data_IF_331277090735
#
_entry.id   IF_331277090735
#
_cell.length_a   1.000
_cell.length_b   1.000
_cell.length_c   1.000
_cell.angle_alpha   90.00
_cell.angle_beta   90.00
_cell.angle_gamma   90.00
#
_symmetry.space_group_name_H-M   'P 1'
#
loop_
_entity.id
_entity.type
_entity.pdbx_description
1 polymer ?
#
# COMPACT_ATOMS: atom_id res chain seq x y z
N UNK A 1 -10.01 -22.13 -7.04
CA UNK A 1 -10.11 -20.58 -6.60
C UNK A 1 -8.89 -21.18 -5.00
N UNK A 2 -8.05 -20.15 -4.95
CA UNK A 2 -7.51 -20.03 -3.54
C UNK A 2 -7.25 -19.12 -2.58
N UNK A 3 -6.98 -18.97 -1.85
CA UNK A 3 -6.84 -17.99 -1.20
C UNK A 3 -6.26 -17.23 -1.03
N UNK A 4 -5.93 -15.85 -1.17
CA UNK A 4 -4.20 -14.98 -0.84
C UNK A 4 -3.70 -15.19 -0.06
N UNK A 5 -2.49 -15.50 -0.17
CA UNK A 5 -1.43 -15.76 0.79
C UNK A 5 -0.29 -14.90 1.16
N UNK A 6 -0.74 -13.89 1.55
CA UNK A 6 0.00 -12.53 1.03
C UNK A 6 1.43 -12.59 2.05
N UNK A 7 1.81 -13.07 3.52
CA UNK A 7 2.75 -13.99 3.92
C UNK A 7 3.79 -14.70 3.16
N UNK A 8 3.59 -15.03 1.92
CA UNK A 8 4.43 -15.91 0.81
C UNK A 8 4.58 -15.40 -0.12
N UNK A 9 3.43 -14.41 -0.57
CA UNK A 9 3.91 -13.39 -1.92
C UNK A 9 4.98 -12.07 -1.15
N UNK A 10 4.93 -12.03 -0.31
CA UNK A 10 5.61 -10.68 0.48
C UNK A 10 6.97 -11.17 0.66
N UNK A 11 7.28 -12.57 0.70
CA UNK A 11 8.69 -13.21 1.00
C UNK A 11 9.33 -13.13 -0.22
N UNK A 12 7.92 -13.65 -1.75
CA UNK A 12 8.65 -13.89 -3.17
C UNK A 12 8.68 -12.82 -3.34
N UNK A 13 8.40 -11.96 -2.95
CA UNK A 13 8.75 -10.26 -3.58
C UNK A 13 10.09 -9.76 -3.24
N UNK A 14 10.41 -10.29 -1.94
CA UNK A 14 11.53 -9.48 -1.40
C UNK A 14 12.32 -10.27 -2.27
N UNK A 15 12.40 -11.50 -2.55
CA UNK A 15 13.23 -12.08 -3.51
C UNK A 15 13.57 -11.44 -4.73
N UNK A 16 12.63 -10.94 -5.06
CA UNK A 16 12.60 -10.45 -6.66
C UNK A 16 13.18 -9.32 -6.56
N UNK A 17 12.61 -8.73 -5.88
CA UNK A 17 13.13 -7.27 -4.95
C UNK A 17 14.71 -7.14 -4.80
N UNK A 18 15.23 -7.96 -4.60
CA UNK A 18 16.77 -8.15 -4.21
C UNK A 18 17.45 -8.89 -4.98
N UNK A 19 17.13 -9.41 -6.63
CA UNK A 19 17.43 -9.93 -7.74
C UNK A 19 17.86 -8.53 -8.59
N UNK A 20 16.55 -7.86 -8.44
CA UNK A 20 16.40 -6.53 -9.51
C UNK A 20 17.43 -5.68 -8.89
N UNK A 21 17.37 -5.39 -7.59
CA UNK A 21 18.61 -4.69 -7.13
C UNK A 21 20.47 -5.22 -7.52
N UNK A 22 20.33 -6.02 -7.77
CA UNK A 22 21.67 -6.42 -8.60
C UNK A 22 22.16 -6.12 -9.87
N UNK A 23 20.76 -5.01 -10.60
CA UNK A 23 21.21 -4.73 -11.66
C UNK A 23 21.52 -3.65 -11.90
N UNK A 24 20.98 -2.85 -10.93
CA UNK A 24 21.19 -1.41 -10.87
C UNK A 24 21.48 -0.54 -9.35
N UNK A 25 22.63 0.24 -8.86
CA UNK A 25 23.14 0.72 -8.13
C UNK A 25 21.32 1.68 -7.06
N UNK A 26 20.48 2.09 -8.08
CA UNK A 26 19.79 2.90 -7.73
C UNK A 26 18.22 1.79 -7.71
N UNK A 27 17.25 2.00 -6.95
CA UNK A 27 16.27 1.24 -7.15
C UNK A 27 15.16 1.75 -5.78
N UNK A 28 13.82 1.87 -6.58
CA UNK A 28 12.50 2.04 -5.88
C UNK A 28 11.98 0.73 -6.07
N UNK A 29 11.94 0.39 -4.69
CA UNK A 29 10.49 -0.89 -4.83
C UNK A 29 9.12 0.34 -4.73
N UNK A 30 8.37 0.03 -5.86
CA UNK A 30 7.56 0.77 -5.95
C UNK A 30 6.10 0.16 -5.18
N UNK A 31 5.73 -1.18 -5.77
CA UNK A 31 4.87 -1.83 -5.16
C UNK A 31 5.20 -3.51 -4.62
N UNK A 32 4.77 -4.01 -4.02
CA UNK A 32 4.99 -6.00 -4.00
C UNK A 32 5.39 -6.46 -5.72
N UNK A 33 4.98 -5.96 -6.89
CA UNK A 33 5.08 -6.55 -7.96
C UNK A 33 5.95 -5.66 -8.71
N UNK A 34 6.50 -4.43 -8.75
CA UNK A 34 7.02 -3.82 -9.35
C UNK A 34 8.19 -2.93 -8.58
N UNK A 35 9.17 -2.32 -9.98
CA UNK A 35 9.78 -1.82 -8.97
C UNK A 35 10.52 -1.29 -10.68
N UNK A 36 11.02 0.07 -9.93
CA UNK A 36 11.76 0.96 -10.88
C UNK A 36 13.39 0.79 -11.00
N UNK A 37 14.44 1.27 -11.95
CA UNK A 37 16.14 0.88 -11.35
C UNK A 37 16.32 2.16 -12.30
N UNK A 38 17.33 2.90 -11.97
CA UNK A 38 18.19 3.79 -13.19
C UNK A 38 18.88 2.98 -14.23
N UNK A 39 18.80 3.04 -15.02
CA UNK A 39 19.95 2.42 -16.01
C UNK A 39 20.89 3.97 -16.55
N UNK A 40 21.01 5.22 -15.99
CA UNK A 40 21.87 5.70 -16.57
C UNK A 40 23.22 5.65 -15.94
N UNK A 41 23.92 5.68 -16.91
CA UNK A 41 25.36 5.34 -16.81
C UNK A 41 26.14 3.89 -16.59
N UNK A 42 24.85 2.83 -17.33
CA UNK A 42 25.49 1.63 -17.10
C UNK A 42 26.13 1.12 -18.30
N UNK A 43 27.60 0.93 -18.08
CA UNK A 43 28.11 0.16 -19.13
C UNK A 43 28.41 -0.60 -20.21
N UNK A 44 26.91 -1.24 -20.41
CA UNK A 44 26.34 -2.48 -21.31
C UNK A 44 25.03 -1.87 -21.53
N UNK A 45 25.48 -3.24 -22.65
CA UNK A 45 24.42 -3.44 -24.00
C UNK A 45 23.01 -3.37 -23.13
N UNK A 46 21.80 -2.31 -23.22
CA UNK A 46 21.12 -2.36 -22.16
C UNK A 46 19.70 -3.41 -22.58
N UNK A 47 19.52 -3.51 -23.33
CA UNK A 47 18.91 -4.65 -24.08
C UNK A 47 19.18 -6.13 -23.71
N UNK A 48 20.29 -6.45 -23.51
CA UNK A 48 20.81 -7.55 -23.37
C UNK A 48 20.89 -7.46 -21.43
N UNK A 49 21.25 -6.60 -21.20
CA UNK A 49 21.44 -6.71 -19.25
C UNK A 49 20.02 -6.70 -18.82
N UNK A 50 19.25 -6.36 -19.51
CA UNK A 50 17.06 -6.36 -18.93
C UNK A 50 16.88 -8.07 -19.21
N UNK A 51 17.45 -8.31 -20.60
CA UNK A 51 16.97 -9.67 -21.06
C UNK A 51 17.34 -10.95 -19.41
N UNK A 52 18.95 -10.40 -19.15
CA UNK A 52 19.98 -11.60 -18.29
C UNK A 52 19.13 -10.84 -17.09
N UNK A 53 18.55 -10.09 -16.52
CA UNK A 53 17.33 -9.82 -15.22
C UNK A 53 16.15 -10.72 -15.35
N UNK A 54 15.49 -10.13 -16.65
CA UNK A 54 14.63 -11.33 -17.31
C UNK A 54 14.46 -12.66 -16.06
N UNK A 55 15.93 -13.08 -17.25
CA UNK A 55 15.98 -14.62 -16.71
C UNK A 55 16.56 -15.24 -15.62
N UNK A 56 17.13 -14.34 -15.02
CA UNK A 56 17.85 -14.28 -13.81
C UNK A 56 16.26 -13.78 -12.55
N UNK A 57 15.79 -13.45 -12.89
CA UNK A 57 14.68 -13.75 -11.95
C UNK A 57 13.95 -15.19 -11.71
N UNK A 58 13.54 -15.04 -13.40
CA UNK A 58 12.56 -16.52 -13.38
C UNK A 58 13.75 -17.39 -12.99
N UNK A 59 14.81 -17.75 -13.40
CA UNK A 59 15.61 -18.41 -12.89
C UNK A 59 15.41 -19.01 -11.49
N UNK A 60 15.56 -18.36 -10.54
CA UNK A 60 15.84 -18.04 -8.98
C UNK A 60 14.55 -18.10 -8.57
N UNK A 61 13.41 -17.74 -9.27
CA UNK A 61 12.35 -16.92 -8.44
C UNK A 61 11.25 -18.22 -8.75
N UNK A 62 11.46 -18.57 -10.18
CA UNK A 62 10.04 -19.31 -10.93
C UNK A 62 9.12 -18.33 -11.43
N UNK A 63 9.35 -16.92 -11.16
CA UNK A 63 8.38 -16.07 -11.37
C UNK A 63 9.03 -15.25 -12.50
N UNK A 64 7.91 -15.23 -13.75
CA UNK A 64 8.32 -14.40 -14.84
C UNK A 64 8.07 -12.77 -14.67
N UNK A 65 8.77 -12.26 -15.25
CA UNK A 65 8.65 -10.84 -15.16
C UNK A 65 8.90 -10.21 -16.68
N UNK A 66 8.27 -8.93 -17.04
CA UNK A 66 8.55 -7.77 -18.15
C UNK A 66 9.44 -7.00 -17.66
N UNK A 67 10.02 -6.45 -18.51
CA UNK A 67 11.11 -5.11 -18.50
C UNK A 67 10.56 -4.12 -19.57
N UNK A 68 9.91 -2.96 -19.15
CA UNK A 68 10.55 -1.45 -19.66
C UNK A 68 11.09 -0.86 -19.74
N UNK A 69 11.80 -0.29 -20.69
CA UNK A 69 12.84 0.96 -20.62
C UNK A 69 12.65 1.89 -20.99
N UNK A 70 12.65 3.09 -20.52
CA UNK A 70 12.10 4.53 -21.03
C UNK A 70 12.87 5.44 -20.08
N UNK A 71 12.98 6.82 -20.86
CA UNK A 71 13.50 8.26 -20.01
C UNK A 71 12.76 8.58 -19.34
N UNK A 72 11.95 8.06 -18.67
CA UNK A 72 11.02 8.83 -17.99
C UNK A 72 10.22 7.46 -16.89
N UNK A 73 9.40 7.50 -15.71
CA UNK A 73 8.76 6.48 -15.25
C UNK A 73 7.03 6.54 -15.69
N UNK A 74 6.72 7.44 -16.64
CA UNK A 74 5.23 6.88 -17.27
C UNK A 74 6.07 6.44 -19.07
N UNK A 75 7.00 6.59 -19.57
CA UNK A 75 7.67 5.86 -20.16
C UNK A 75 7.95 4.20 -20.38
N UNK A 76 8.93 4.42 -19.04
CA UNK A 76 9.07 2.72 -18.78
C UNK A 76 8.00 2.06 -18.28
N UNK A 77 6.59 2.49 -17.75
CA UNK A 77 5.57 1.53 -17.24
C UNK A 77 5.11 1.28 -18.45
N UNK A 78 5.02 2.42 -19.16
CA UNK A 78 4.04 2.59 -20.88
C UNK A 78 5.13 1.32 -21.95
N UNK A 79 5.94 1.06 -21.72
CA UNK A 79 7.11 0.25 -22.77
C UNK A 79 6.61 -1.64 -21.81
N UNK A 80 6.90 -1.29 -20.23
CA UNK A 80 6.74 -2.55 -19.62
C UNK A 80 4.96 -3.42 -19.81
N UNK A 81 4.22 -2.26 -19.98
CA UNK A 81 2.90 -2.61 -20.50
C UNK A 81 2.62 -3.32 -22.38
N UNK A 82 3.31 -3.09 -22.61
CA UNK A 82 3.85 -3.10 -24.26
C UNK A 82 4.71 -5.06 -24.63
N UNK A 83 5.72 -4.39 -23.45
CA UNK A 83 6.73 -5.84 -23.11
C UNK A 83 5.48 -7.15 -23.08
N UNK A 84 4.84 -6.80 -22.13
CA UNK A 84 4.05 -7.78 -21.88
C UNK A 84 3.01 -7.68 -22.30
N UNK A 85 2.09 -7.26 -23.31
CA UNK A 85 1.51 -7.32 -24.10
C UNK A 85 1.63 -8.06 -25.59
N UNK A 86 2.49 -8.21 -25.67
CA UNK A 86 3.33 -8.52 -27.14
C UNK A 86 4.27 -9.83 -27.29
N UNK A 87 3.92 -10.87 -27.82
CA UNK A 87 4.61 -11.72 -27.00
C UNK A 87 6.51 -11.65 -27.73
N UNK A 88 6.29 -10.86 -28.86
CA UNK A 88 7.63 -10.88 -29.65
C UNK A 88 8.49 -10.04 -29.38
N UNK A 89 8.20 -9.21 -28.48
CA UNK A 89 9.22 -8.42 -27.59
C UNK A 89 9.93 -9.56 -26.20
N UNK A 90 9.65 -10.94 -26.69
CA UNK A 90 10.43 -11.42 -25.20
C UNK A 90 10.12 -10.96 -24.34
N UNK A 91 9.55 -10.23 -23.54
CA UNK A 91 9.14 -9.35 -22.12
C UNK A 91 10.22 -8.34 -21.88
N UNK A 92 10.94 -7.75 -23.27
CA UNK A 92 11.42 -6.49 -22.85
C UNK A 92 11.50 -5.43 -23.81
N UNK A 93 10.95 -3.97 -23.61
CA UNK A 93 11.03 -3.21 -24.69
C UNK A 93 11.48 -2.18 -24.29
N UNK A 94 12.62 -1.48 -25.03
CA UNK A 94 12.83 -0.36 -25.29
C UNK A 94 12.24 1.05 -25.84
N UNK A 95 11.36 2.01 -25.20
CA UNK A 95 10.32 2.56 -26.14
C UNK A 95 11.10 3.87 -26.32
N UNK A 96 12.64 4.08 -25.95
CA UNK A 96 12.89 5.12 -26.69
C UNK A 96 13.60 5.09 -27.95
N UNK A 97 13.93 3.64 -28.29
CA UNK A 97 14.55 3.00 -29.29
C UNK A 97 13.67 3.05 -30.74
N UNK A 98 11.95 3.69 -30.29
CA UNK A 98 11.19 4.02 -31.54
C UNK A 98 11.60 4.98 -32.00
N UNK A 99 10.91 5.08 -33.56
CA UNK A 99 11.14 6.18 -34.74
C UNK A 99 9.80 7.37 -34.08
N UNK A 100 9.66 8.28 -34.07
CA UNK A 100 8.64 9.30 -33.48
C UNK A 100 7.30 8.84 -34.62
N UNK A 101 7.43 8.07 -35.77
CA UNK A 101 5.98 7.62 -35.67
C UNK A 101 5.28 6.94 -35.32
N UNK A 102 6.14 5.46 -35.36
CA UNK A 102 6.03 4.69 -34.40
C UNK A 102 5.48 4.98 -33.01
N UNK A 103 6.12 5.71 -32.59
CA UNK A 103 5.70 6.23 -31.14
C UNK A 103 4.49 6.53 -31.37
N UNK A 104 3.87 7.98 -31.76
CA UNK A 104 2.94 8.27 -31.74
C UNK A 104 1.39 7.26 -32.78
N UNK A 105 1.93 6.19 -33.09
CA UNK A 105 1.01 5.22 -33.56
C UNK A 105 0.45 3.81 -32.19
N UNK A 106 1.82 4.05 -31.34
CA UNK A 106 1.69 3.07 -29.88
C UNK A 106 1.09 3.81 -29.46
N UNK A 107 1.14 5.55 -29.03
CA UNK A 107 -0.27 5.98 -28.03
C UNK A 107 -1.08 5.92 -28.58
N UNK A 108 -1.25 6.21 -29.44
CA UNK A 108 -2.78 5.84 -30.20
C UNK A 108 -3.46 4.42 -30.17
N UNK A 109 -2.98 3.10 -30.01
CA UNK A 109 -3.18 1.97 -29.26
C UNK A 109 -3.40 1.76 -27.88
N UNK A 110 -3.42 3.11 -27.36
CA UNK A 110 -3.24 2.84 -25.83
C UNK A 110 -4.30 3.71 -25.30
N UNK A 111 -5.65 3.01 -24.58
CA UNK A 111 -6.50 4.08 -24.01
C UNK A 111 -5.76 4.98 -22.67
N UNK A 112 -6.36 5.99 -22.61
CA UNK A 112 -5.11 7.28 -21.76
C UNK A 112 -5.77 6.60 -20.08
N UNK A 113 -7.04 5.86 -19.66
CA UNK A 113 -7.19 5.01 -18.68
C UNK A 113 -5.72 4.35 -17.93
N UNK A 114 -5.32 4.01 -19.49
CA UNK A 114 -4.08 2.55 -18.95
C UNK A 114 -3.13 3.51 -18.91
N UNK A 115 -2.67 5.15 -19.09
CA UNK A 115 -1.39 5.75 -18.75
C UNK A 115 -1.17 5.51 -17.03
N UNK A 116 0.08 4.86 -16.89
CA UNK A 116 0.62 5.26 -15.50
C UNK A 116 0.49 6.52 -14.59
N UNK A 117 -0.53 6.71 -13.49
CA UNK A 117 -0.71 8.17 -12.99
C UNK A 117 -2.70 8.21 -13.09
N UNK A 118 -3.14 7.81 -14.42
CA UNK A 118 -4.87 8.21 -14.90
C UNK A 118 -5.26 7.07 -14.11
N UNK A 119 -5.87 7.21 -12.74
CA UNK A 119 -6.98 6.95 -12.39
C UNK A 119 -8.81 6.58 -13.20
N UNK A 120 -9.32 5.87 -13.04
CA UNK A 120 -10.55 5.85 -13.41
C UNK A 120 -11.06 6.47 -13.08
N UNK A 121 -11.24 7.89 -12.20
CA UNK A 121 -11.95 9.07 -12.17
C UNK A 121 -11.35 9.88 -13.11
N UNK A 122 -10.17 10.26 -13.32
CA UNK A 122 -8.99 10.97 -14.44
C UNK A 122 -9.18 10.49 -15.59
N UNK A 123 -9.41 9.46 -15.87
CA UNK A 123 -10.38 9.07 -17.20
C UNK A 123 -11.55 9.77 -17.63
N UNK A 124 -12.16 9.06 -16.65
CA UNK A 124 -13.85 9.52 -17.19
C UNK A 124 -13.72 11.74 -16.98
N UNK A 125 -12.92 12.21 -16.92
CA UNK A 125 -13.07 13.96 -17.21
C UNK A 125 -12.09 13.95 -18.08
N UNK A 126 -11.53 13.10 -18.43
CA UNK A 126 -10.78 13.54 -19.56
C UNK A 126 -11.27 12.49 -21.39
N UNK A 127 -11.99 11.39 -20.88
CA UNK A 127 -12.94 11.15 -21.57
C UNK A 127 -14.11 12.16 -22.41
N UNK A 128 -14.72 13.51 -20.63
CA UNK A 128 -15.58 14.17 -21.61
C UNK A 128 -14.92 15.33 -22.12
N UNK A 129 -13.89 15.70 -22.44
CA UNK A 129 -13.42 16.48 -23.45
C UNK A 129 -12.53 16.09 -24.44
N UNK A 130 -13.43 14.22 -24.84
CA UNK A 130 -12.83 14.10 -26.09
C UNK A 130 -11.07 13.34 -25.94
N UNK A 131 -10.87 13.46 -24.74
CA UNK A 131 -9.22 12.80 -24.48
C UNK A 131 -9.37 11.07 -24.34
N UNK A 132 -9.24 10.54 -25.19
CA UNK A 132 -9.61 8.77 -24.94
C UNK A 132 -8.57 8.05 -25.05
N UNK A 133 -7.60 8.60 -26.23
CA UNK A 133 -6.48 7.52 -25.97
C UNK A 133 -4.79 8.56 -25.51
N UNK A 134 -4.18 7.76 -25.26
CA UNK A 134 -2.54 8.58 -24.58
C UNK A 134 -2.27 9.18 -25.85
N UNK A 135 -2.30 9.35 -27.00
CA UNK A 135 -1.63 10.10 -28.04
C UNK A 135 -2.87 11.32 -27.62
N UNK A 136 -4.05 11.59 -27.72
CA UNK A 136 -4.88 12.23 -27.45
C UNK A 136 -4.18 13.39 -26.16
N UNK A 137 -3.86 12.77 -25.27
CA UNK A 137 -3.35 13.01 -24.03
C UNK A 137 -2.23 13.45 -24.11
N UNK A 138 -0.82 13.38 -24.89
CA UNK A 138 -0.15 13.63 -25.49
C UNK A 138 -0.34 14.99 -26.03
N UNK A 139 -0.97 14.71 -27.22
CA UNK A 139 -1.29 16.16 -27.80
C UNK A 139 -2.42 17.47 -27.84
N UNK A 140 -2.70 17.21 -25.90
CA UNK A 140 -4.01 18.19 -25.59
C UNK A 140 -3.04 19.43 -25.34
N UNK A 141 -3.28 20.01 -24.55
CA UNK A 141 -2.88 21.43 -24.07
C UNK A 141 -2.72 21.36 -22.76
N UNK A 142 -1.56 21.69 -22.63
CA UNK A 142 -0.76 21.50 -20.64
C UNK A 142 -1.52 22.32 -19.81
N UNK A 143 -1.81 23.23 -20.12
CA UNK A 143 -2.63 24.50 -19.12
C UNK A 143 -3.83 23.11 -19.09
N UNK A 144 -4.80 22.89 -20.20
CA UNK A 144 -6.17 22.21 -19.86
C UNK A 144 -5.56 21.05 -18.76
N UNK A 145 -4.94 20.09 -19.16
CA UNK A 145 -4.26 18.69 -18.71
C UNK A 145 -4.36 19.23 -16.83
N UNK A 146 -3.05 19.91 -16.69
CA UNK A 146 -3.30 20.86 -15.24
C UNK A 146 -4.43 21.29 -14.63
N UNK A 147 -5.23 22.23 -14.97
CA UNK A 147 -6.61 22.55 -14.79
C UNK A 147 -7.58 21.33 -14.08
N UNK A 148 -7.44 19.95 -14.97
CA UNK A 148 -8.15 19.05 -14.65
C UNK A 148 -7.90 17.89 -13.89
N UNK A 149 -6.68 18.07 -14.02
CA UNK A 149 -5.89 16.75 -13.40
C UNK A 149 -4.92 17.07 -12.31
N UNK A 150 -4.70 18.60 -12.26
CA UNK A 150 -3.51 19.21 -11.22
C UNK A 150 -2.20 19.26 -11.44
N UNK A 151 -1.34 19.07 -10.60
CA UNK A 151 0.27 19.12 -10.98
C UNK A 151 0.75 17.60 -11.77
N UNK A 152 0.06 16.58 -11.05
CA UNK A 152 0.26 15.29 -11.54
C UNK A 152 0.03 15.15 -12.82
N UNK A 153 -1.44 15.48 -13.21
CA UNK A 153 -1.63 15.23 -14.69
C UNK A 153 -0.53 16.19 -15.84
N UNK A 154 0.14 17.45 -15.16
CA UNK A 154 0.84 18.06 -15.79
C UNK A 154 2.46 17.10 -16.32
N UNK A 155 2.81 16.75 -14.81
CA UNK A 155 3.81 16.03 -14.59
C UNK A 155 3.73 14.57 -15.88
N UNK A 156 2.60 14.02 -15.51
CA UNK A 156 2.62 12.36 -16.45
C UNK A 156 2.72 13.26 -17.97
N UNK A 157 2.43 14.39 -19.01
CA UNK A 157 2.24 14.92 -20.01
C UNK A 157 3.59 15.13 -19.97
N UNK A 158 4.40 15.90 -19.33
CA UNK A 158 5.30 15.91 -19.41
C UNK A 158 6.53 15.31 -19.37
N UNK A 159 6.29 14.37 -18.42
CA UNK A 159 7.04 13.05 -19.20
C UNK A 159 7.17 12.01 -20.22
N UNK A 160 5.52 11.95 -20.92
CA UNK A 160 5.48 11.22 -22.34
C UNK A 160 6.83 12.10 -23.51
N UNK A 161 6.76 13.10 -23.09
CA UNK A 161 7.77 14.05 -23.77
C UNK A 161 9.17 13.50 -23.54
N UNK A 162 9.55 12.58 -22.71
CA UNK A 162 11.06 12.28 -22.44
C UNK A 162 11.26 13.76 -20.99
N UNK A 163 11.19 14.22 -20.96
CA UNK A 163 11.19 15.42 -19.70
C UNK A 163 10.57 14.52 -18.08
N UNK A 164 11.85 14.06 -17.70
CA UNK A 164 11.65 13.76 -15.89
C UNK A 164 11.62 14.33 -15.32
N UNK A 165 9.90 14.16 -14.64
CA UNK A 165 9.54 15.25 -13.49
C UNK A 165 9.47 14.52 -12.67
N UNK A 166 9.30 12.88 -12.43
CA UNK A 166 9.02 12.04 -11.12
C UNK A 166 10.24 11.70 -10.50
N UNK A 167 10.77 12.28 -9.49
CA UNK A 167 12.30 11.41 -9.55
C UNK A 167 12.04 9.81 -8.70
N UNK A 168 13.20 9.49 -8.73
CA UNK A 168 13.25 8.07 -7.98
C UNK A 168 13.64 8.23 -6.52
N UNK A 169 12.37 7.86 -5.78
CA UNK A 169 12.63 7.45 -4.52
C UNK A 169 13.04 6.36 -4.01
N UNK A 170 14.57 6.38 -3.75
CA UNK A 170 15.53 5.05 -3.12
C UNK A 170 15.20 4.84 -1.28
N UNK A 171 14.86 6.12 -1.04
CA UNK A 171 14.43 5.93 -0.16
C UNK A 171 12.91 6.23 0.87
N UNK A 172 12.39 5.09 0.80
CA UNK A 172 10.83 5.16 1.11
C UNK A 172 10.75 6.62 2.21
N UNK A 173 9.49 7.36 1.67
CA UNK A 173 9.37 8.79 2.34
C UNK A 173 8.59 8.19 3.80
N UNK A 174 9.14 9.07 4.98
CA UNK A 174 7.91 8.48 6.63
C UNK A 174 7.04 8.38 6.54
N UNK A 175 6.24 7.71 6.65
CA UNK A 175 4.90 7.11 6.74
C UNK A 175 4.22 8.02 7.17
N UNK A 176 3.19 9.07 6.81
CA UNK A 176 2.39 10.11 6.89
C UNK A 176 1.13 9.65 8.13
N UNK A 177 0.70 7.88 7.78
CA UNK A 177 -0.38 7.49 8.25
C UNK A 177 -0.35 6.15 8.97
N UNK A 178 -0.78 5.36 9.53
CA UNK A 178 -0.89 3.91 9.50
C UNK A 178 -2.65 3.55 9.60
N UNK A 179 -3.12 2.58 8.61
CA UNK A 179 -4.35 2.13 8.44
C UNK A 179 -4.00 0.73 9.14
N UNK A 180 -5.59 0.15 9.44
CA UNK A 180 -5.34 -0.37 9.86
C UNK A 180 -6.75 -1.19 9.76
N UNK A 181 -7.54 -2.13 8.64
CA UNK A 181 -9.10 -1.95 8.18
C UNK A 181 -9.11 -3.61 7.79
N UNK A 182 -10.55 -4.17 7.66
CA UNK A 182 -10.81 -5.31 6.92
C UNK A 182 -12.33 -5.39 6.89
N UNK A 183 -12.41 -5.61 5.30
CA UNK A 183 -13.67 -5.96 5.13
C UNK A 183 -13.94 -7.74 6.21
N UNK A 184 -15.17 -7.63 6.65
CA UNK A 184 -15.94 -9.04 7.30
C UNK A 184 -15.84 -9.78 6.53
N UNK A 185 -15.73 -11.17 7.45
CA UNK A 185 -16.77 -12.12 6.94
C UNK A 185 -17.66 -12.93 6.93
N UNK A 186 -18.78 -12.04 7.43
CA UNK A 186 -19.83 -11.54 7.66
C UNK A 186 -20.08 -10.06 8.20
N UNK A 187 -21.69 -9.54 7.62
CA UNK A 187 -21.93 -8.16 7.96
C UNK A 187 -21.69 -8.44 9.84
N UNK A 188 -21.56 -7.47 10.39
CA UNK A 188 -21.65 -6.81 11.86
C UNK A 188 -22.74 -6.29 12.05
N UNK A 189 -23.53 -6.56 13.15
CA UNK A 189 -24.62 -5.54 13.66
C UNK A 189 -24.70 -5.34 14.97
N UNK A 190 -24.12 -6.12 15.54
CA UNK A 190 -23.73 -5.70 17.34
C UNK A 190 -22.59 -5.01 17.80
N UNK A 191 -22.42 -4.13 18.67
CA UNK A 191 -21.52 -3.10 18.66
C UNK A 191 -20.39 -3.79 19.66
N UNK A 192 -20.48 -4.75 20.41
CA UNK A 192 -19.63 -5.70 21.23
C UNK A 192 -18.71 -6.34 19.95
N UNK A 193 -19.13 -7.05 18.96
CA UNK A 193 -18.59 -8.10 17.92
C UNK A 193 -18.02 -6.82 17.00
N UNK A 194 -18.30 -5.71 16.60
CA UNK A 194 -17.52 -4.40 16.17
C UNK A 194 -16.32 -3.87 16.60
N UNK A 195 -16.26 -3.59 18.33
CA UNK A 195 -15.87 -3.27 19.27
C UNK A 195 -14.57 -3.99 19.18
N UNK A 196 -15.03 -5.99 19.63
CA UNK A 196 -14.04 -6.67 19.38
C UNK A 196 -13.17 -6.97 17.67
N UNK A 197 -13.46 -6.72 16.90
CA UNK A 197 -12.94 -6.79 15.74
C UNK A 197 -11.96 -5.48 15.45
N UNK A 198 -12.40 -4.19 16.10
CA UNK A 198 -11.70 -2.46 15.93
C UNK A 198 -10.62 -3.08 16.82
N UNK A 199 -11.04 -3.37 18.09
CA UNK A 199 -9.47 -3.71 18.76
C UNK A 199 -8.52 -4.44 18.23
N UNK A 200 -8.68 -5.66 17.86
CA UNK A 200 -7.72 -6.57 16.99
C UNK A 200 -7.04 -5.66 15.76
N UNK A 201 -7.85 -4.81 15.09
CA UNK A 201 -7.12 -3.96 13.93
C UNK A 201 -6.65 -3.31 14.67
N UNK A 202 -6.80 -2.38 15.82
CA UNK A 202 -5.75 -1.73 16.51
C UNK A 202 -4.57 -2.05 17.22
N UNK A 203 -4.87 -3.14 18.01
CA UNK A 203 -3.08 -4.10 18.33
C UNK A 203 -2.44 -4.34 16.75
N UNK A 204 -2.83 -4.62 15.14
CA UNK A 204 -1.96 -4.53 14.42
C UNK A 204 -1.71 -3.63 13.75
N UNK A 205 -2.31 -2.03 13.58
CA UNK A 205 -1.84 -0.74 14.28
C UNK A 205 -0.77 -0.53 14.65
N UNK A 206 -1.02 -0.42 16.31
CA UNK A 206 -0.10 0.17 17.14
C UNK A 206 1.47 -1.01 16.94
N UNK A 207 1.20 -2.15 16.71
CA UNK A 207 2.52 -3.10 16.31
C UNK A 207 3.36 -2.39 15.00
N UNK A 208 2.45 -1.76 13.97
CA UNK A 208 3.37 -1.13 12.82
C UNK A 208 4.18 -0.02 13.65
N UNK A 209 3.25 0.71 14.09
CA UNK A 209 3.74 2.08 14.65
C UNK A 209 4.68 1.67 15.36
N UNK A 210 4.86 0.97 16.25
CA UNK A 210 6.29 0.50 16.98
C UNK A 210 7.53 -0.15 16.19
N UNK A 211 6.87 -0.90 15.16
CA UNK A 211 8.08 -1.10 14.47
C UNK A 211 8.70 -0.07 13.48
N UNK A 212 8.03 1.05 13.43
CA UNK A 212 8.59 1.84 12.57
C UNK A 212 9.06 3.13 13.83
N UNK A 213 8.95 3.03 14.86
CA UNK A 213 9.28 4.07 16.32
C UNK A 213 8.79 5.40 16.51
N UNK A 214 7.42 5.27 15.78
CA UNK A 214 6.09 6.53 15.73
C UNK A 214 5.51 6.43 16.94
N UNK A 215 5.25 7.83 17.06
CA UNK A 215 4.03 7.89 17.83
C UNK A 215 2.68 8.46 16.88
N UNK A 216 1.18 8.42 17.35
CA UNK A 216 0.71 9.43 16.92
C UNK A 216 -0.42 10.27 18.16
N UNK A 217 -0.74 11.56 16.71
CA UNK A 217 -1.29 12.29 17.77
C UNK A 217 -3.14 12.45 17.12
N UNK A 218 -3.29 11.59 15.82
CA UNK A 218 -4.85 11.60 15.64
C UNK A 218 -5.54 10.12 15.47
N UNK A 219 -6.30 9.58 15.65
CA UNK A 219 -7.33 8.73 15.64
C UNK A 219 -8.46 8.13 14.61
N UNK A 220 -8.42 8.45 13.84
CA UNK A 220 -9.48 8.07 13.11
C UNK A 220 -10.33 6.48 12.90
N UNK A 221 -11.73 6.70 13.72
CA UNK A 221 -12.56 5.45 13.41
C UNK A 221 -13.53 5.20 12.31
N UNK A 222 -13.34 4.30 11.61
CA UNK A 222 -14.66 4.49 10.92
C UNK A 222 -15.17 2.50 10.56
N UNK A 223 -16.73 2.91 10.24
CA UNK A 223 -17.39 1.81 9.46
C UNK A 223 -17.95 1.81 8.37
N UNK A 224 -18.50 0.88 7.82
CA UNK A 224 -19.11 1.18 6.27
C UNK A 224 -20.10 -0.44 6.24
N UNK A 225 -21.09 -0.23 6.04
CA UNK A 225 -22.26 -0.85 5.21
C UNK A 225 -21.69 -1.40 3.75
N UNK A 226 -22.15 -2.33 3.57
CA UNK A 226 -21.64 -3.12 1.91
C UNK A 226 -22.14 -2.20 1.18
N UNK A 227 -21.47 -1.40 0.01
CA UNK A 227 -22.37 -0.47 -0.74
C UNK A 227 -22.92 -0.87 -2.42
N UNK A 228 -22.38 -2.79 -2.59
CA UNK A 228 -22.86 -3.62 -3.20
C UNK A 228 -24.07 -3.94 -3.09
N UNK A 229 -24.80 -3.62 -1.98
CA UNK A 229 -26.75 -4.64 -1.46
C UNK A 229 -27.12 -3.62 -2.05
N UNK A 230 -27.81 -3.37 -3.04
CA UNK A 230 -28.98 -2.24 -3.37
C UNK A 230 -30.39 -2.02 -2.54
N UNK A 231 -30.52 -3.66 -1.64
CA UNK A 231 -31.58 -3.59 -1.13
C UNK A 231 -30.74 -3.01 0.77
N UNK A 232 -30.08 -2.33 0.96
CA UNK A 232 -29.86 -2.24 2.16
C UNK A 232 -29.22 -0.54 1.90
N UNK A 233 -29.41 0.52 3.45
CA UNK A 233 -28.97 1.57 2.82
C UNK A 233 -26.93 1.71 3.20
N UNK A 234 -26.69 2.27 2.08
CA UNK A 234 -25.17 2.42 1.82
C UNK A 234 -24.60 3.98 3.06
N UNK A 235 -24.15 3.43 4.46
CA UNK A 235 -23.81 4.58 5.32
C UNK A 235 -22.32 4.47 5.11
N UNK A 236 -21.64 5.46 5.23
CA UNK A 236 -20.01 5.35 5.87
C UNK A 236 -20.01 6.62 7.02
N UNK A 237 -19.70 6.23 8.18
CA UNK A 237 -19.60 6.62 9.07
C UNK A 237 -18.10 6.55 9.90
N UNK A 238 -17.67 7.71 10.25
CA UNK A 238 -16.37 7.87 10.46
C UNK A 238 -16.32 9.23 11.56
N UNK A 239 -15.59 8.83 12.78
CA UNK A 239 -14.76 10.26 13.16
C UNK A 239 -13.63 9.89 13.67
N UNK A 240 -12.70 11.55 13.41
CA UNK A 240 -11.50 11.66 14.02
C UNK A 240 -11.29 12.72 15.61
N UNK A 241 -10.04 11.70 16.08
CA UNK A 241 -10.08 12.78 17.34
C UNK A 241 -8.44 13.30 16.99
N UNK A 242 -8.35 14.18 17.75
CA UNK A 242 -6.90 15.06 17.95
C UNK A 242 -6.38 14.30 19.39
N UNK A 243 -5.24 14.29 19.85
CA UNK A 243 -4.55 14.25 21.09
C UNK A 243 -3.52 15.52 21.79
N UNK A 244 -3.69 15.87 22.71
CA UNK A 244 -2.20 16.49 22.71
C UNK A 244 -1.28 16.49 23.13
N UNK A 245 -1.22 15.67 23.58
CA UNK A 245 0.03 14.46 23.42
C UNK A 245 0.11 13.08 22.58
N UNK A 246 1.51 12.93 22.28
CA UNK A 246 1.43 12.10 21.29
C UNK A 246 1.41 10.24 21.82
N UNK A 247 0.75 9.62 21.70
CA UNK A 247 0.49 8.24 21.96
C UNK A 247 1.42 7.56 21.05
N UNK A 248 1.87 6.00 21.59
CA UNK A 248 1.55 5.05 20.97
C UNK A 248 1.30 3.43 21.69
N UNK A 249 0.96 3.71 23.32
CA UNK A 249 0.90 2.53 23.50
C UNK A 249 -1.07 2.16 23.43
N UNK A 250 -0.58 0.99 23.42
CA UNK A 250 -2.21 -0.38 22.82
C UNK A 250 -2.83 0.04 23.95
N UNK A 251 -2.64 -0.02 25.55
CA UNK A 251 -3.55 0.76 26.27
C UNK A 251 -4.19 1.36 26.34
N UNK A 252 -3.49 2.76 25.52
CA UNK A 252 -3.80 4.26 25.62
C UNK A 252 -5.13 3.92 24.18
N UNK A 253 -4.59 3.29 23.25
CA UNK A 253 -5.56 3.72 21.94
C UNK A 253 -6.50 2.74 22.06
N UNK A 254 -6.72 1.57 22.52
CA UNK A 254 -7.75 0.95 22.45
C UNK A 254 -9.08 1.39 23.33
N UNK A 255 -8.97 2.59 24.08
CA UNK A 255 -10.31 2.60 25.36
C UNK A 255 -10.67 3.76 23.71
N UNK A 256 -9.88 4.90 23.09
CA UNK A 256 -10.20 5.69 22.70
C UNK A 256 -10.75 5.11 21.60
N UNK A 257 -10.68 4.27 21.01
CA UNK A 257 -10.89 3.59 19.42
C UNK A 257 -12.35 2.96 20.06
N UNK A 258 -12.99 2.59 20.84
CA UNK A 258 -13.45 1.93 21.49
C UNK A 258 -14.92 3.18 21.86
N UNK A 259 -14.42 4.18 22.45
CA UNK A 259 -14.95 5.67 22.47
C UNK A 259 -15.12 6.24 21.74
N UNK A 260 -14.88 6.23 20.41
CA UNK A 260 -15.10 6.70 18.93
C UNK A 260 -15.82 5.85 18.75
N UNK A 261 -16.16 4.65 18.57
CA UNK A 261 -17.14 3.49 18.18
C UNK A 261 -18.40 3.80 18.48
N UNK A 262 -18.45 4.30 19.39
CA UNK A 262 -19.90 4.47 20.54
C UNK A 262 -20.47 5.66 20.06
N UNK A 263 -18.93 6.75 19.42
CA UNK A 263 -19.94 8.06 19.01
C UNK A 263 -20.41 7.72 17.89
N UNK A 264 -20.03 7.00 16.48
CA UNK A 264 -20.45 6.64 15.20
C UNK A 264 -21.28 5.24 15.30
N UNK A 265 -21.34 4.35 16.00
CA UNK A 265 -22.18 3.32 15.65
C UNK A 265 -23.67 3.83 16.07
N UNK A 266 -24.60 2.82 14.91
CA UNK A 266 -26.10 3.21 14.36
C UNK A 266 -26.64 1.67 14.76
N UNK A 267 -27.35 1.87 15.78
CA UNK A 267 -27.75 0.34 15.93
C UNK A 267 -28.95 0.21 14.28
N UNK A 268 -29.24 -1.11 14.39
CA UNK A 268 -30.24 -1.42 12.56
C UNK A 268 -29.73 -1.40 11.80
N UNK A 269 -28.07 -1.37 11.90
CA UNK A 269 -27.49 -1.18 10.40
C UNK A 269 -26.16 -2.28 10.64
N UNK A 270 -26.27 -3.37 9.28
CA UNK A 270 -25.37 -4.06 8.74
C UNK A 270 -24.04 -3.87 8.47
N UNK A 271 -22.57 -3.66 9.16
CA UNK A 271 -21.55 -3.20 8.61
C UNK A 271 -20.47 -4.32 7.62
N UNK A 272 -20.36 -3.84 7.13
CA UNK A 272 -19.32 -5.06 5.83
C UNK A 272 -18.22 -5.00 5.98
N UNK A 273 -17.75 -3.51 6.39
CA UNK A 273 -15.88 -3.20 6.55
C UNK A 273 -15.79 -2.07 7.75
N UNK A 274 -14.55 -2.21 8.39
CA UNK A 274 -14.08 -1.64 9.37
C UNK A 274 -12.95 -1.31 9.73
N UNK A 275 -12.28 -0.22 10.42
CA UNK A 275 -10.82 0.12 10.22
C UNK A 275 -10.83 1.67 11.85
N UNK A 276 -9.55 1.63 11.28
CA UNK A 276 -8.90 2.78 11.93
C UNK A 276 -7.76 2.85 11.32
N UNK A 277 -7.34 4.71 11.50
CA UNK A 277 -6.18 4.83 10.96
C UNK A 277 -5.61 5.92 11.81
N UNK A 278 -4.13 5.57 12.09
CA UNK A 278 -3.19 6.18 13.07
C UNK A 278 -2.72 7.75 12.41
N UNK A 279 -2.87 8.49 12.48
CA UNK A 279 -2.23 10.11 11.55
C UNK A 279 -1.43 10.98 12.86
N UNK A 280 -1.03 11.68 11.62
CA UNK A 280 -0.01 12.79 12.07
C UNK A 280 1.35 12.32 12.66
N UNK A 281 1.72 11.12 12.27
CA UNK A 281 2.36 10.92 12.78
C UNK A 281 4.32 11.34 12.91
N UNK A 282 4.67 11.05 14.12
CA UNK A 282 5.77 11.54 14.51
C UNK A 282 6.88 10.72 15.01
N UNK A 283 8.12 10.94 14.52
CA UNK A 283 9.61 9.63 15.46
C UNK A 283 9.53 10.42 16.60
N UNK A 284 9.24 9.38 17.61
CA UNK A 284 9.43 9.39 18.88
C UNK A 284 10.29 10.28 20.01
N UNK A 285 10.21 10.97 19.78
CA UNK A 285 11.35 12.71 20.22
C UNK A 285 9.64 13.10 21.40
N UNK A 286 10.04 12.27 22.72
CA UNK A 286 9.24 12.91 23.39
C UNK A 286 9.91 14.12 24.04
N UNK A 287 9.39 15.65 23.02
CA UNK A 287 9.45 16.96 23.38
C UNK A 287 8.70 16.92 25.06
N UNK A 288 9.80 16.91 25.94
CA UNK A 288 9.10 17.53 27.22
C UNK A 288 8.62 18.65 27.31
N UNK A 289 6.77 18.14 27.26
CA UNK A 289 6.06 19.81 27.76
C UNK A 289 6.30 20.27 28.61
N UNK A 290 6.88 21.66 29.08
CA UNK A 290 7.44 22.36 29.89
C UNK A 290 6.15 22.72 31.67
N UNK A 291 4.95 22.41 30.88
CA UNK A 291 3.59 22.50 31.62
C UNK A 291 3.53 21.02 32.08
N UNK A 292 3.94 20.32 31.64
CA UNK A 292 3.49 19.27 32.24
C UNK A 292 4.35 18.04 33.15
N UNK A 293 4.66 19.06 34.50
CA UNK A 293 5.08 18.33 35.75
C UNK A 293 5.08 16.98 36.07
N UNK A 294 4.13 15.99 35.58
CA UNK A 294 3.94 14.85 35.91
C UNK A 294 4.07 13.78 35.11
N UNK A 295 4.77 13.64 33.84
CA UNK A 295 5.49 12.72 33.20
C UNK A 295 5.71 11.66 33.28
N UNK A 296 6.77 11.81 34.68
CA UNK A 296 7.60 10.76 35.60
C UNK A 296 6.47 10.63 36.30
N UNK A 297 5.59 10.15 36.68
CA UNK A 297 4.89 9.56 37.61
C UNK A 297 5.47 7.99 37.71
N UNK A 298 5.61 7.51 38.54
CA UNK A 298 6.11 6.01 39.12
C UNK A 298 4.91 5.43 38.02
N UNK A 299 3.70 5.54 38.01
CA UNK A 299 2.70 4.54 37.42
C UNK A 299 2.88 4.89 35.90
N UNK A 300 3.47 5.71 35.30
CA UNK A 300 3.77 5.32 33.76
C UNK A 300 4.85 5.01 33.54
N UNK A 301 5.83 5.51 34.38
CA UNK A 301 7.17 4.20 34.04
C UNK A 301 6.74 3.00 34.00
N UNK A 302 6.06 2.75 35.00
CA UNK A 302 5.34 1.05 34.94
C UNK A 302 4.78 0.51 34.16
N UNK A 303 3.60 1.62 33.48
CA UNK A 303 2.93 1.19 32.37
C UNK A 303 3.17 0.82 30.97
N UNK A 304 4.50 2.05 30.76
CA UNK A 304 5.42 1.82 29.76
C UNK A 304 6.68 0.67 29.92
N UNK A 305 6.91 0.10 30.72
CA UNK A 305 7.23 -0.99 31.29
C UNK A 305 7.28 -2.15 31.05
N UNK A 306 5.49 -2.17 31.38
CA UNK A 306 4.42 -3.63 30.97
C UNK A 306 3.91 -3.57 29.85
N UNK A 307 3.88 -2.61 28.69
CA UNK A 307 3.94 -2.26 27.43
C UNK A 307 5.11 -3.14 26.84
N UNK A 308 6.28 -2.65 27.17
CA UNK A 308 7.42 -3.34 26.31
C UNK A 308 7.23 -4.71 26.61
N UNK A 309 7.51 -5.22 27.94
CA UNK A 309 7.34 -6.45 28.40
C UNK A 309 6.71 -7.47 27.79
N UNK A 310 5.26 -6.79 27.55
CA UNK A 310 4.22 -7.57 26.38
C UNK A 310 4.54 -7.85 25.72
N UNK A 311 5.31 -6.98 24.06
CA UNK A 311 5.79 -6.46 23.29
C UNK A 311 7.07 -7.51 22.93
N UNK A 312 7.57 -7.48 23.49
CA UNK A 312 9.27 -8.61 24.08
C UNK A 312 8.28 -9.83 24.35
N UNK A 313 7.43 -10.35 24.73
CA UNK A 313 6.93 -11.47 25.03
C UNK A 313 6.40 -12.16 23.17
N UNK A 314 5.15 -11.16 23.11
CA UNK A 314 4.50 -11.49 22.02
C UNK A 314 5.48 -11.38 20.92
N UNK A 315 6.50 -10.25 20.86
CA UNK A 315 7.24 -11.03 19.52
C UNK A 315 7.82 -12.59 19.47
N UNK A 316 8.36 -12.90 20.60
CA UNK A 316 8.94 -14.00 20.79
C UNK A 316 8.16 -15.31 21.02
N UNK A 317 6.67 -15.28 21.33
CA UNK A 317 5.58 -16.30 21.61
C UNK A 317 4.10 -16.06 20.29
N UNK A 318 4.62 -15.79 19.20
CA UNK A 318 3.61 -15.38 18.52
C UNK A 318 2.34 -14.73 19.13
N UNK A 319 2.51 -13.60 19.40
CA UNK A 319 0.98 -12.86 19.90
C UNK A 319 0.32 -13.68 21.22
N UNK A 320 1.08 -14.12 22.06
CA UNK A 320 -0.20 -15.09 23.46
C UNK A 320 -0.23 -14.02 23.70
N UNK A 321 -0.29 -13.10 24.75
CA UNK A 321 -0.75 -12.32 25.29
C UNK A 321 -1.69 -11.39 24.65
N UNK A 322 -2.88 -11.23 25.11
CA UNK A 322 -3.78 -10.62 24.46
C UNK A 322 -4.49 -10.04 25.28
N UNK A 323 -5.49 -8.47 25.27
CA UNK A 323 -6.28 -7.81 25.69
C UNK A 323 -7.82 -8.87 25.71
N UNK A 324 -8.55 -8.62 27.00
CA UNK A 324 -9.54 -9.16 27.43
C UNK A 324 -10.27 -8.66 26.23
N UNK A 325 -10.93 -7.75 25.86
CA UNK A 325 -11.24 -7.29 24.39
C UNK A 325 -11.54 -7.58 22.94
N UNK A 326 -9.95 -8.35 23.16
CA UNK A 326 -9.68 -8.99 21.48
C UNK A 326 -10.12 -10.38 21.95
N UNK A 327 -10.46 -11.20 23.12
CA UNK A 327 -11.02 -12.37 23.05
C UNK A 327 -12.81 -12.47 22.59
N UNK A 328 -13.06 -13.16 22.08
CA UNK A 328 -14.23 -13.61 21.63
C UNK A 328 -14.81 -14.40 20.45
N UNK A 329 -15.46 -14.15 19.86
CA UNK A 329 -15.69 -15.03 18.27
C UNK A 329 -15.40 -14.42 17.23
N UNK A 330 -14.22 -15.11 16.53
CA UNK A 330 -14.03 -14.73 15.41
C UNK A 330 -14.49 -14.90 14.20
N UNK A 331 -15.68 -14.72 13.70
CA UNK A 331 -16.47 -14.73 12.98
C UNK A 331 -16.34 -13.07 11.77
N UNK A 332 -16.35 -12.35 12.36
CA UNK A 332 -15.71 -11.35 11.70
C UNK A 332 -14.45 -11.17 10.57
N UNK A 333 -13.45 -12.73 10.95
CA UNK A 333 -12.60 -12.70 10.12
C UNK A 333 -13.12 -13.53 8.76
N UNK A 334 -12.55 -12.61 8.12
CA UNK A 334 -12.39 -13.18 6.81
C UNK A 334 -12.15 -14.58 5.94
N UNK A 335 -13.17 -15.74 5.36
CA UNK A 335 -12.72 -16.46 5.53
C UNK A 335 -11.57 -17.03 4.33
N UNK A 336 -10.46 -17.68 4.75
CA UNK A 336 -9.40 -18.22 4.25
C UNK A 336 -8.95 -19.56 4.18
N UNK A 337 -10.04 -20.36 3.90
CA UNK A 337 -9.85 -21.63 4.07
C UNK A 337 -8.80 -22.94 2.82
N UNK A 338 -9.15 -21.94 1.67
CA UNK A 338 -8.11 -22.48 0.78
C UNK A 338 -6.80 -22.15 0.25
N UNK A 339 -5.75 -21.43 1.64
CA UNK A 339 -4.56 -21.30 1.32
C UNK A 339 -3.62 -22.18 0.69
N UNK A 340 -2.59 -21.61 0.09
CA UNK A 340 -1.35 -22.92 -0.27
C UNK A 340 -0.75 -22.74 0.85
N UNK A 341 0.39 -23.41 1.72
CA UNK A 341 1.04 -23.54 2.34
C UNK A 341 1.93 -22.26 2.37
N UNK A 342 2.72 -22.18 3.92
CA UNK A 342 3.75 -21.19 3.54
C UNK A 342 5.29 -21.37 3.43
N UNK A 343 5.28 -22.44 2.18
CA UNK A 343 6.66 -22.69 1.44
C UNK A 343 7.73 -22.28 2.20
N UNK A 344 7.77 -20.76 2.10
CA UNK A 344 9.28 -20.51 2.42
C UNK A 344 9.45 -19.42 3.54
N UNK A 345 8.36 -19.35 4.78
CA UNK A 345 7.78 -18.39 5.55
C UNK A 345 7.47 -19.52 6.74
N UNK A 346 7.60 -21.00 6.82
CA UNK A 346 6.95 -21.79 7.87
C UNK A 346 7.77 -23.11 7.74
N UNK A 347 8.70 -23.38 8.40
CA UNK A 347 9.38 -24.65 8.74
C UNK A 347 8.66 -25.97 8.41
N UNK A 348 7.34 -25.86 9.05
CA UNK A 348 6.54 -26.92 9.28
C UNK A 348 5.69 -26.95 7.94
N UNK A 349 5.54 -26.45 6.76
CA UNK A 349 4.98 -26.48 5.78
C UNK A 349 5.55 -25.95 4.76
N UNK A 350 7.52 -26.85 4.70
CA UNK A 350 7.83 -26.86 3.86
C UNK A 350 7.57 -28.05 2.72
N UNK A 351 7.84 -28.17 1.31
CA UNK A 351 7.68 -29.21 0.78
C UNK A 351 8.20 -30.45 1.35
N UNK A 352 7.49 -31.44 1.39
CA UNK A 352 8.18 -32.72 1.61
C UNK A 352 8.71 -33.56 0.54
N UNK A 353 9.80 -33.95 -0.22
CA UNK A 353 10.55 -34.57 -1.64
C UNK A 353 10.59 -35.61 -1.41
#
# INVERSE_FOLDING_TARGET
VKSSNYPLYGDMSSRVMKIIGEYSPVQEVYSIDESFIDLEKLPFNLMSHMQSLRQHVKNWTGIPVCVGVGSTKVLAKLANRIAKKYPRFDGVFDIDELPYERYCKLLQSVEVGDLWGVGRQSAKKLNRIGVHTSYDFYQSDVGVIETLLGVNGKRIHQELYGNSCIPMESIPPTRKQIVSSRSFGCDLKDFDELNQALTNLTRKAVNKLNNHKLSTTTITVFIYTNPHKKDKPCVHLSKTIGMTSAIQDQSQIIPLVSQILRLIYKPGYSFYKGGLVLGNLAKNYQQQDLFSMNQNSPSQIIECKKSNTIRSVNSKFNESIKYASELGNNKWLPRADFKSNRYTTSWGELLII
#
